data_IF_324752051217
#
_entry.id   IF_324752051217
#
_cell.length_a   1.000
_cell.length_b   1.000
_cell.length_c   1.000
_cell.angle_alpha   90.00
_cell.angle_beta   90.00
_cell.angle_gamma   90.00
#
_symmetry.space_group_name_H-M   'P 1'
#
loop_
_entity.id
_entity.type
_entity.pdbx_description
1 polymer ?
#
# COMPACT_ATOMS: atom_id res chain seq x y z
N UNK A 1 7.78 -72.07 31.02
CA UNK A 1 7.76 -70.81 31.54
C UNK A 1 8.06 -69.26 30.92
N UNK A 2 7.46 -68.65 30.52
CA UNK A 2 7.39 -67.65 29.36
C UNK A 2 7.00 -66.46 30.94
N UNK A 3 8.41 -65.72 31.15
CA UNK A 3 8.05 -64.31 31.20
C UNK A 3 9.29 -63.12 31.19
N UNK A 4 9.49 -62.57 30.07
CA UNK A 4 10.20 -61.24 29.76
C UNK A 4 9.73 -60.29 29.17
N UNK A 5 9.87 -59.15 30.04
CA UNK A 5 10.04 -57.74 30.08
C UNK A 5 8.69 -56.99 29.80
N UNK A 6 8.30 -56.54 30.72
CA UNK A 6 7.31 -54.90 30.51
C UNK A 6 8.14 -53.97 29.72
N UNK A 7 7.84 -53.42 28.41
CA UNK A 7 7.76 -51.97 27.76
C UNK A 7 6.37 -51.76 27.55
N UNK A 8 5.76 -50.52 28.54
CA UNK A 8 4.93 -49.83 27.63
C UNK A 8 4.93 -48.44 28.39
N UNK A 9 4.60 -47.54 27.55
CA UNK A 9 4.48 -46.05 27.74
C UNK A 9 5.23 -45.21 27.96
N UNK A 10 6.18 -45.06 26.60
CA UNK A 10 6.60 -43.75 26.23
C UNK A 10 6.63 -43.19 24.94
N UNK A 11 5.10 -43.43 24.87
CA UNK A 11 4.96 -42.11 23.23
C UNK A 11 4.76 -40.97 23.73
N UNK A 12 5.81 -40.26 23.73
CA UNK A 12 6.11 -38.96 24.56
C UNK A 12 6.14 -37.83 22.90
N UNK A 13 4.49 -37.20 23.22
CA UNK A 13 4.94 -35.94 22.60
C UNK A 13 5.50 -35.59 21.27
N UNK A 14 4.65 -36.14 20.06
CA UNK A 14 4.87 -35.45 18.99
C UNK A 14 4.02 -34.30 18.66
N UNK A 15 4.12 -33.29 19.06
CA UNK A 15 3.06 -31.71 19.59
C UNK A 15 4.30 -31.25 18.50
N UNK A 16 3.76 -30.92 17.46
CA UNK A 16 3.21 -30.16 16.32
C UNK A 16 4.67 -29.13 16.50
N UNK A 17 5.64 -29.34 15.50
CA UNK A 17 6.84 -28.23 14.93
C UNK A 17 6.34 -28.50 13.94
N UNK A 18 4.94 -27.51 13.27
CA UNK A 18 4.44 -26.87 12.31
C UNK A 18 5.79 -26.08 12.04
N UNK A 19 6.69 -26.49 11.02
CA UNK A 19 8.20 -25.96 10.72
C UNK A 19 8.03 -24.64 10.39
N UNK A 20 9.31 -23.77 10.29
CA UNK A 20 9.39 -22.60 9.73
C UNK A 20 8.77 -22.23 8.55
N UNK A 21 9.14 -23.22 7.64
CA UNK A 21 8.86 -23.33 5.91
C UNK A 21 6.80 -23.38 5.93
N UNK A 22 6.51 -23.96 6.77
CA UNK A 22 4.69 -24.07 6.90
C UNK A 22 4.11 -22.87 7.36
N UNK A 23 5.02 -22.52 8.52
CA UNK A 23 4.55 -21.07 8.93
C UNK A 23 4.53 -19.96 7.77
N UNK A 24 5.72 -20.00 7.19
CA UNK A 24 5.86 -19.15 5.73
C UNK A 24 5.12 -19.13 4.68
N UNK A 25 4.65 -20.67 4.90
CA UNK A 25 3.54 -20.57 3.53
C UNK A 25 2.38 -20.17 3.68
N UNK A 26 1.61 -20.08 5.47
CA UNK A 26 0.57 -19.86 5.24
C UNK A 26 0.25 -18.41 5.41
N UNK A 27 1.49 -17.75 6.02
CA UNK A 27 1.78 -16.45 5.88
C UNK A 27 1.67 -16.04 5.02
N UNK A 28 2.13 -16.55 3.51
CA UNK A 28 1.99 -15.87 2.35
C UNK A 28 0.77 -15.93 1.50
N UNK A 29 0.25 -17.39 1.84
CA UNK A 29 -0.92 -17.97 1.29
C UNK A 29 -1.95 -16.72 1.79
N UNK A 30 -2.16 -16.25 3.25
CA UNK A 30 -3.32 -15.44 4.01
C UNK A 30 -2.80 -14.15 3.59
N UNK A 31 -1.86 -13.40 3.27
CA UNK A 31 -1.62 -11.90 2.37
C UNK A 31 -1.72 -12.32 1.00
N UNK A 32 -1.99 -13.32 0.35
CA UNK A 32 -2.28 -13.09 -1.08
C UNK A 32 -4.00 -13.61 -1.17
N UNK A 33 -4.65 -13.73 -0.20
CA UNK A 33 -5.60 -14.12 -0.07
C UNK A 33 -6.19 -13.06 0.13
N UNK A 34 -5.81 -11.79 1.04
CA UNK A 34 -6.04 -10.59 1.76
C UNK A 34 -5.90 -9.65 0.51
N UNK A 35 -4.85 -9.77 -1.01
CA UNK A 35 -4.77 -8.70 -2.23
C UNK A 35 -5.89 -9.39 -3.04
N UNK A 36 -6.37 -10.44 -2.88
CA UNK A 36 -7.26 -10.92 -3.75
C UNK A 36 -8.91 -10.37 -3.41
N UNK A 37 -9.08 -10.12 -1.96
CA UNK A 37 -10.27 -9.25 -1.39
C UNK A 37 -10.00 -7.95 -1.32
N UNK A 38 -8.76 -7.11 -1.64
CA UNK A 38 -8.95 -5.93 -2.04
C UNK A 38 -9.52 -5.60 -3.62
N UNK A 39 -8.46 -6.37 -4.24
CA UNK A 39 -9.17 -5.89 -5.42
C UNK A 39 -10.36 -6.54 -5.75
N UNK A 40 -10.96 -7.24 -5.54
CA UNK A 40 -12.94 -7.32 -5.74
C UNK A 40 -13.31 -5.92 -5.03
N UNK A 41 -13.14 -5.26 -3.76
CA UNK A 41 -13.18 -4.42 -3.65
C UNK A 41 -12.93 -3.00 -4.06
N UNK A 42 -12.56 -3.01 -4.91
CA UNK A 42 -12.26 -1.71 -6.04
C UNK A 42 -13.63 -1.60 -6.75
N UNK A 43 -14.16 -2.40 -7.24
CA UNK A 43 -15.65 -2.40 -7.70
C UNK A 43 -16.84 -1.82 -6.88
N UNK A 44 -16.54 -1.31 -5.53
CA UNK A 44 -17.71 -0.68 -4.32
C UNK A 44 -17.01 0.13 -3.84
N UNK A 45 -17.48 1.78 -4.35
CA UNK A 45 -16.56 2.54 -3.37
C UNK A 45 -17.05 3.01 -2.11
N UNK A 46 -16.23 2.84 -1.63
CA UNK A 46 -16.39 3.08 0.34
C UNK A 46 -16.05 1.98 1.01
N UNK A 47 -15.94 0.47 0.42
CA UNK A 47 -15.47 -0.71 1.75
C UNK A 47 -14.25 -0.74 1.70
N UNK A 48 -13.36 -0.19 1.12
CA UNK A 48 -11.80 -0.51 1.84
C UNK A 48 -11.39 -0.48 2.86
N UNK A 49 -11.22 -1.79 3.33
CA UNK A 49 -10.97 -1.65 5.08
C UNK A 49 -10.31 -2.75 5.03
N UNK A 50 -8.98 -2.24 6.06
CA UNK A 50 -7.94 -3.63 6.20
C UNK A 50 -9.06 -4.73 6.45
N UNK A 51 -8.94 -5.86 6.06
CA UNK A 51 -9.53 -7.31 6.60
C UNK A 51 -9.24 -7.73 7.58
N UNK A 52 -9.76 -8.07 8.86
CA UNK A 52 -9.65 -8.50 9.70
C UNK A 52 -10.61 -9.60 10.35
N UNK A 53 -10.29 -10.99 10.36
CA UNK A 53 -11.23 -12.51 10.96
C UNK A 53 -10.49 -12.83 11.55
N UNK A 54 -10.64 -14.76 12.39
CA UNK A 54 -10.31 -15.53 13.19
C UNK A 54 -9.45 -16.29 11.85
N UNK A 55 -9.36 -15.90 10.80
CA UNK A 55 -8.85 -16.99 10.04
C UNK A 55 -7.17 -16.26 9.78
N UNK A 56 -7.55 -14.47 10.00
CA UNK A 56 -6.38 -13.78 9.42
C UNK A 56 -5.67 -13.97 10.88
N UNK A 57 -6.30 -13.99 11.90
CA UNK A 57 -6.08 -13.65 13.81
C UNK A 57 -5.31 -14.80 14.03
N UNK A 58 -5.62 -16.39 13.12
CA UNK A 58 -4.92 -17.24 13.35
C UNK A 58 -3.53 -17.10 12.78
N UNK A 59 -3.19 -16.30 12.10
CA UNK A 59 -1.98 -16.37 11.34
C UNK A 59 -0.93 -15.13 11.18
N UNK A 60 -1.53 -13.74 11.34
CA UNK A 60 -1.06 -12.65 12.15
C UNK A 60 -1.44 -12.26 13.54
N UNK A 61 -0.11 -11.60 14.50
CA UNK A 61 -0.38 -11.01 15.84
C UNK A 61 -1.39 -10.28 15.90
N UNK A 62 -1.71 -9.12 15.09
CA UNK A 62 -2.81 -8.26 15.44
C UNK A 62 -2.84 -7.66 13.86
N UNK A 63 -3.78 -6.60 13.86
CA UNK A 63 -3.99 -5.96 12.30
C UNK A 63 -2.37 -5.24 11.98
N UNK A 64 -1.73 -4.55 12.66
CA UNK A 64 -0.43 -4.28 12.27
C UNK A 64 0.66 -4.90 11.67
N UNK A 65 0.79 -6.41 12.35
CA UNK A 65 1.77 -6.79 11.43
C UNK A 65 0.93 -7.44 10.29
N UNK A 66 -0.05 -7.87 9.69
CA UNK A 66 -0.88 -8.03 8.41
C UNK A 66 -0.77 -6.58 7.85
N UNK A 67 -0.64 -5.48 8.30
CA UNK A 67 -0.37 -3.64 7.70
C UNK A 67 1.21 -3.70 7.40
N UNK A 68 1.98 -4.35 8.32
CA UNK A 68 3.50 -4.31 7.89
C UNK A 68 3.40 -5.37 7.07
N UNK A 69 2.90 -6.89 6.86
CA UNK A 69 3.06 -8.01 5.60
C UNK A 69 3.12 -6.93 4.69
N UNK A 70 1.42 -6.45 4.50
CA UNK A 70 1.37 -5.91 3.03
C UNK A 70 2.11 -4.69 2.73
N UNK A 71 2.57 -3.99 3.40
CA UNK A 71 3.66 -3.02 3.22
C UNK A 71 4.59 -3.48 2.66
N UNK A 72 5.14 -4.76 3.18
CA UNK A 72 6.19 -5.64 2.19
C UNK A 72 6.01 -6.00 1.30
N UNK A 73 5.13 -6.68 1.12
CA UNK A 73 4.67 -6.84 -0.60
C UNK A 73 4.71 -5.57 -1.29
N UNK A 74 4.28 -4.37 -1.22
CA UNK A 74 4.36 -3.34 -2.20
C UNK A 74 6.10 -3.04 -2.15
N UNK A 75 6.60 -2.63 -1.06
CA UNK A 75 7.96 -2.52 -1.52
C UNK A 75 8.88 -3.61 -1.82
N UNK A 76 8.34 -4.61 -1.98
CA UNK A 76 9.14 -5.77 -2.58
C UNK A 76 8.83 -5.72 -4.30
N UNK A 77 7.96 -5.41 -4.59
CA UNK A 77 7.05 -4.99 -6.00
C UNK A 77 8.17 -3.87 -6.35
N UNK A 78 7.90 -2.82 -5.46
CA UNK A 78 7.96 -1.29 -5.81
C UNK A 78 9.88 -1.30 -5.87
N UNK A 79 10.78 -1.90 -5.67
CA UNK A 79 11.72 -2.02 -5.54
C UNK A 79 12.35 -2.93 -7.07
N UNK A 80 11.84 -3.95 -6.67
CA UNK A 80 12.00 -4.85 -8.51
C UNK A 80 11.80 -4.19 -9.20
N UNK A 81 10.73 -3.30 -9.28
CA UNK A 81 10.54 -2.25 -10.19
C UNK A 81 11.38 -1.28 -10.48
N UNK A 82 11.57 -0.79 -9.28
CA UNK A 82 12.77 0.59 -9.61
C UNK A 82 14.30 -0.12 -9.87
N UNK A 83 14.40 -1.18 -9.78
CA UNK A 83 15.80 -1.78 -10.16
C UNK A 83 15.64 -2.15 -11.63
N UNK A 84 14.76 -2.98 -12.35
CA UNK A 84 14.31 -2.98 -13.40
C UNK A 84 14.56 -1.59 -14.34
N UNK A 85 14.04 -0.56 -13.98
CA UNK A 85 13.70 1.08 -14.77
C UNK A 85 15.14 1.05 -14.45
N UNK A 86 15.74 1.25 -13.54
CA UNK A 86 17.50 1.55 -13.27
C UNK A 86 18.14 1.17 -14.38
N UNK A 87 18.06 -0.15 -14.84
CA UNK A 87 18.96 -0.76 -15.48
C UNK A 87 18.29 -1.41 -16.97
N UNK A 88 17.08 -0.80 -17.07
CA UNK A 88 17.19 -0.94 -18.79
C UNK A 88 16.46 0.72 -19.18
N UNK A 89 15.50 1.51 -18.18
CA UNK A 89 15.31 2.69 -18.51
C UNK A 89 16.23 3.95 -19.03
N UNK A 90 15.91 4.45 -20.11
CA UNK A 90 16.53 5.52 -21.03
C UNK A 90 16.67 7.09 -20.37
N UNK A 91 15.75 7.10 -18.88
CA UNK A 91 15.46 8.77 -18.30
C UNK A 91 16.57 8.44 -16.76
N UNK A 92 16.66 9.67 -16.26
CA UNK A 92 17.89 9.77 -14.91
C UNK A 92 17.02 9.14 -13.97
N UNK A 93 17.78 8.65 -12.94
CA UNK A 93 17.39 7.75 -12.03
C UNK A 93 15.85 7.79 -10.93
N UNK A 94 15.61 9.24 -10.94
CA UNK A 94 14.72 10.28 -10.86
C UNK A 94 13.69 9.93 -11.56
N UNK A 95 13.40 9.98 -12.59
CA UNK A 95 12.48 9.48 -14.12
C UNK A 95 12.22 7.69 -13.93
N UNK A 96 13.52 7.02 -13.84
CA UNK A 96 13.04 5.73 -13.68
C UNK A 96 12.17 5.13 -12.25
N UNK A 97 12.47 5.88 -11.24
CA UNK A 97 12.02 5.69 -9.73
C UNK A 97 10.18 6.07 -9.98
N UNK A 98 10.12 7.31 -10.68
CA UNK A 98 9.27 8.14 -10.59
C UNK A 98 8.12 7.19 -11.60
N UNK A 99 8.60 6.33 -12.70
CA UNK A 99 8.13 5.44 -13.97
C UNK A 99 8.01 4.48 -12.67
N UNK A 100 8.64 3.37 -12.54
CA UNK A 100 8.97 2.18 -11.34
C UNK A 100 7.66 2.76 -10.42
N UNK A 101 7.05 3.61 -9.73
CA UNK A 101 6.40 3.46 -8.49
C UNK A 101 4.66 4.02 -9.50
N UNK A 102 4.47 4.82 -10.44
CA UNK A 102 3.21 4.74 -11.00
C UNK A 102 2.96 3.11 -11.77
N UNK A 103 3.59 2.58 -12.27
CA UNK A 103 3.28 1.12 -12.33
C UNK A 103 3.31 0.39 -11.46
N UNK A 104 3.96 0.21 -10.52
CA UNK A 104 3.57 -0.49 -8.85
C UNK A 104 2.06 -0.29 -8.52
N UNK A 105 2.06 1.22 -8.76
CA UNK A 105 0.82 1.67 -8.01
C UNK A 105 -1.07 1.15 -9.05
N UNK A 106 0.27 1.21 -10.10
CA UNK A 106 -1.25 1.07 -11.27
C UNK A 106 -1.57 -0.30 -11.18
N UNK A 107 -0.42 -1.46 -10.85
CA UNK A 107 -0.54 -3.00 -10.61
C UNK A 107 -1.19 -3.37 -9.27
N UNK A 108 -1.26 -2.49 -8.28
CA UNK A 108 -1.59 -3.28 -6.81
C UNK A 108 -2.49 -1.65 -6.12
N UNK A 109 -3.71 -0.57 -7.05
CA UNK A 109 -4.21 0.17 -6.57
C UNK A 109 -4.87 0.19 -5.75
N UNK A 110 -5.60 -1.28 -5.13
CA UNK A 110 -6.07 -1.33 -3.82
C UNK A 110 -5.24 -1.36 -2.85
N UNK A 111 -4.01 -1.97 -2.69
CA UNK A 111 -3.21 -1.84 -1.71
C UNK A 111 -2.49 -0.83 -1.76
N UNK A 112 -1.99 0.03 -2.80
CA UNK A 112 -1.82 1.69 -2.16
C UNK A 112 -2.68 2.17 -1.80
N UNK A 113 -4.26 2.28 -2.03
CA UNK A 113 -4.93 2.97 -1.12
C UNK A 113 -5.49 2.87 -0.16
N UNK A 114 -5.14 1.21 0.66
CA UNK A 114 -5.11 0.97 1.75
C UNK A 114 -4.37 1.59 2.50
N UNK A 115 -3.07 1.41 2.15
CA UNK A 115 -1.46 1.62 2.79
C UNK A 115 -1.71 3.48 2.44
N UNK A 116 -2.94 4.04 1.89
CA UNK A 116 -2.54 5.84 2.17
C UNK A 116 -3.64 5.92 3.33
N UNK A 117 -4.49 5.19 3.43
CA UNK A 117 -5.50 4.81 4.36
C UNK A 117 -4.98 4.81 5.77
N UNK A 118 -4.13 3.54 5.89
CA UNK A 118 -3.43 3.51 7.31
C UNK A 118 -1.69 3.99 7.66
N UNK A 119 -2.11 5.49 6.97
CA UNK A 119 -0.61 5.89 6.85
C UNK A 119 -0.40 6.67 8.21
N UNK A 120 -1.26 6.88 8.74
CA UNK A 120 -1.32 7.60 10.52
C UNK A 120 -0.93 6.52 11.72
N UNK A 121 -0.78 5.37 11.14
CA UNK A 121 -0.75 4.41 11.87
C UNK A 121 0.69 4.17 12.55
N UNK A 122 1.73 4.16 13.43
CA UNK A 122 3.03 3.51 14.25
C UNK A 122 3.54 3.15 13.14
N UNK A 123 3.10 1.54 13.23
CA UNK A 123 3.35 0.31 12.22
C UNK A 123 3.65 1.19 10.80
N UNK A 124 2.66 1.57 9.93
CA UNK A 124 2.94 2.61 8.63
C UNK A 124 3.78 3.66 8.78
N UNK A 125 4.16 4.92 9.31
CA UNK A 125 4.70 5.12 9.60
C UNK A 125 6.54 4.89 9.34
N UNK A 126 6.89 4.27 10.12
CA UNK A 126 7.99 3.29 10.23
C UNK A 126 8.19 2.57 9.01
N UNK A 127 7.44 1.77 8.44
CA UNK A 127 7.28 1.36 7.13
C UNK A 127 7.70 2.17 5.65
N UNK A 128 6.60 3.50 5.95
CA UNK A 128 6.48 4.84 4.87
C UNK A 128 8.24 5.68 4.99
N UNK A 129 8.57 5.59 6.22
CA UNK A 129 9.68 6.08 6.09
C UNK A 129 11.19 5.40 5.59
N UNK A 130 10.83 3.83 5.95
CA UNK A 130 11.59 2.91 5.27
C UNK A 130 11.44 3.20 3.80
N UNK A 131 10.68 3.06 3.01
CA UNK A 131 10.07 3.38 1.77
C UNK A 131 11.10 4.37 1.14
N UNK A 132 10.77 5.68 2.20
CA UNK A 132 10.67 7.05 1.30
C UNK A 132 12.61 7.24 1.44
N UNK A 133 13.23 6.33 2.38
CA UNK A 133 14.51 6.59 2.58
C UNK A 133 15.26 5.99 0.97
N UNK A 134 14.98 4.78 0.55
CA UNK A 134 14.91 4.04 -0.04
C UNK A 134 15.10 4.47 -1.69
N UNK A 135 13.97 4.85 -1.88
CA UNK A 135 13.84 6.02 -3.14
C UNK A 135 14.23 6.98 -3.35
N UNK A 136 14.41 8.06 -2.07
CA UNK A 136 15.30 9.08 -2.14
C UNK A 136 16.51 8.89 -2.76
N UNK A 137 17.41 7.62 -2.28
CA UNK A 137 18.57 7.19 -2.39
C UNK A 137 18.68 6.51 -4.08
N UNK A 138 17.89 5.64 -4.51
CA UNK A 138 17.33 5.13 -5.52
C UNK A 138 17.31 6.52 -6.40
N UNK A 139 16.27 7.23 -6.55
CA UNK A 139 16.51 8.53 -7.13
C UNK A 139 17.40 9.42 -7.49
N UNK A 140 18.72 9.41 -6.93
CA UNK A 140 19.70 10.02 -6.76
C UNK A 140 19.61 11.38 -5.59
N UNK A 141 18.46 11.21 -5.33
CA UNK A 141 17.86 12.55 -4.41
C UNK A 141 18.91 12.51 -2.93
N UNK A 142 19.41 11.54 -2.18
CA UNK A 142 20.27 11.54 -1.48
C UNK A 142 21.04 10.34 -1.33
N UNK A 143 21.91 10.27 -0.36
CA UNK A 143 22.99 8.81 0.11
C UNK A 143 23.07 8.00 0.56
N UNK A 144 23.04 7.10 0.51
CA UNK A 144 23.30 5.76 2.02
C UNK A 144 23.70 6.39 2.78
N UNK A 145 24.80 7.57 3.35
CA UNK A 145 25.90 8.21 4.08
C UNK A 145 24.50 9.31 4.81
N UNK A 146 23.86 9.94 4.54
CA UNK A 146 22.76 11.01 4.51
C UNK A 146 21.96 10.24 5.82
N UNK A 147 21.61 11.34 6.61
CA UNK A 147 20.95 10.57 8.01
C UNK A 147 19.43 10.35 7.36
N UNK A 148 19.45 8.84 8.45
CA UNK A 148 18.00 8.28 7.90
C UNK A 148 16.87 9.60 7.97
N UNK A 149 16.73 10.76 8.95
CA UNK A 149 15.54 11.41 8.28
C UNK A 149 15.38 12.00 7.26
N UNK A 150 16.61 12.94 6.58
CA UNK A 150 16.52 13.76 6.01
C UNK A 150 16.46 12.81 4.27
N UNK A 151 17.31 11.67 4.16
CA UNK A 151 16.37 11.08 2.99
C UNK A 151 14.91 10.73 3.02
N UNK A 152 14.64 10.58 4.04
CA UNK A 152 13.09 10.19 4.24
C UNK A 152 12.25 11.22 4.19
N UNK A 153 12.73 12.54 4.07
CA UNK A 153 12.19 13.41 3.84
C UNK A 153 12.20 13.85 2.51
N UNK A 154 13.12 13.66 1.76
CA UNK A 154 13.68 13.66 0.45
C UNK A 154 12.73 13.02 -0.45
N UNK A 155 12.53 11.43 0.17
CA UNK A 155 11.65 10.66 -0.43
C UNK A 155 10.02 11.01 -0.14
N UNK A 156 9.54 11.49 0.66
CA UNK A 156 8.45 11.93 0.87
C UNK A 156 8.44 12.85 0.16
N UNK A 157 8.87 13.89 -0.25
CA UNK A 157 9.02 14.89 -1.25
C UNK A 157 8.16 14.55 -2.81
N UNK A 158 9.50 13.57 -3.16
CA UNK A 158 9.21 12.62 -4.32
C UNK A 158 7.54 12.28 -4.15
N UNK A 159 7.39 11.14 -3.26
CA UNK A 159 5.91 10.62 -3.19
C UNK A 159 4.89 11.35 -3.32
N UNK A 160 4.89 12.27 -2.72
CA UNK A 160 3.95 13.37 -2.52
C UNK A 160 3.42 14.19 -3.89
N UNK A 161 4.75 14.78 -4.60
CA UNK A 161 4.60 14.88 -6.00
C UNK A 161 4.23 14.03 -6.79
N UNK A 162 4.14 12.62 -6.72
CA UNK A 162 3.49 11.50 -7.75
C UNK A 162 2.35 11.41 -7.03
N UNK A 163 1.55 11.86 -6.00
CA UNK A 163 0.50 11.51 -5.54
C UNK A 163 -0.36 13.50 -6.38
N UNK A 164 0.27 14.32 -6.08
CA UNK A 164 -0.26 15.81 -6.56
C UNK A 164 -0.33 15.52 -8.28
N UNK A 165 0.18 14.99 -8.94
CA UNK A 165 0.04 15.12 -10.32
C UNK A 165 -1.22 14.06 -10.86
N UNK A 166 -2.05 13.93 -10.24
CA UNK A 166 -3.30 12.82 -10.42
C UNK A 166 -4.70 13.80 -10.21
N UNK A 167 -4.48 15.40 -9.92
CA UNK A 167 -5.65 16.30 -10.21
C UNK A 167 -5.53 16.73 -11.34
N UNK A 168 -6.85 15.92 -12.45
CA UNK A 168 -7.36 16.92 -13.24
C UNK A 168 -7.83 17.94 -12.91
N UNK A 169 -7.32 19.32 -13.09
CA UNK A 169 -7.92 20.78 -12.43
C UNK A 169 -9.21 20.68 -12.54
N UNK A 170 -10.20 20.13 -11.61
CA UNK A 170 -12.00 20.15 -11.84
C UNK A 170 -11.87 21.89 -12.13
N UNK A 171 -11.82 22.06 -13.24
CA UNK A 171 -12.31 22.96 -13.64
C UNK A 171 -13.41 23.79 -12.49
N UNK A 172 -13.33 25.05 -11.79
CA UNK A 172 -14.63 25.37 -10.82
C UNK A 172 -14.72 26.44 -11.27
N UNK A 173 -16.14 25.38 -11.35
CA UNK A 173 -17.04 26.57 -12.28
C UNK A 173 -17.86 27.18 -10.99
N UNK A 174 -17.25 28.83 -11.55
CA UNK A 174 -17.12 29.94 -10.52
C UNK A 174 -18.92 30.07 -10.50
N UNK A 175 -19.06 30.35 -9.13
CA UNK A 175 -20.60 30.59 -9.12
C UNK A 175 -21.63 31.29 -9.67
N UNK A 176 -20.27 32.61 -10.68
CA UNK A 176 -21.02 33.59 -10.88
C UNK A 176 -21.77 33.15 -12.77
N UNK A 177 -22.47 31.84 -13.30
CA UNK A 177 -22.56 31.73 -14.24
C UNK A 177 -24.40 31.24 -13.86
N UNK A 178 -24.59 31.82 -12.36
CA UNK A 178 -26.19 31.67 -12.27
C UNK A 178 -26.90 33.10 -12.22
N UNK A 179 -26.52 34.48 -12.41
CA UNK A 179 -27.08 34.97 -11.77
C UNK A 179 -27.07 36.10 -13.21
N UNK A 180 -26.84 35.70 -14.55
CA UNK A 180 -27.90 35.98 -15.58
C UNK A 180 -28.51 35.51 -16.61
N UNK A 181 -30.18 34.52 -15.87
CA UNK A 181 -30.92 34.35 -16.10
C UNK A 181 -32.00 35.18 -15.09
N UNK A 182 -32.13 36.01 -14.51
CA UNK A 182 -33.28 36.25 -13.40
C UNK A 182 -33.11 37.92 -13.28
N UNK A 183 -32.52 38.68 -14.45
CA UNK A 183 -32.25 40.21 -15.24
C UNK A 183 -33.11 40.48 -16.40
N UNK A 184 -33.36 39.79 -16.89
CA UNK A 184 -33.81 39.79 -17.93
C UNK A 184 -35.65 39.40 -18.30
N UNK A 185 -36.62 39.90 -17.46
CA UNK A 185 -38.04 40.37 -17.92
C UNK A 185 -38.99 41.28 -16.68
N UNK A 186 -38.32 42.93 -16.87
CA UNK A 186 -38.93 43.99 -16.39
C UNK A 186 -38.81 45.13 -17.68
N UNK A 187 -40.42 45.73 -17.87
CA UNK A 187 -40.71 46.83 -18.48
C UNK A 187 -41.31 46.68 -20.07
N UNK A 188 -41.85 47.26 -19.82
CA UNK A 188 -42.81 47.80 -21.48
C UNK A 188 -44.33 47.78 -21.09
N UNK A 189 -45.07 48.33 -20.25
CA UNK A 189 -45.32 49.49 -20.07
C UNK A 189 -46.23 49.14 -21.22
N UNK A 190 -48.05 49.29 -21.12
CA UNK A 190 -49.09 50.40 -20.70
C UNK A 190 -49.84 50.23 -23.02
N UNK A 191 -51.07 50.46 -22.82
CA UNK A 191 -52.32 51.22 -23.06
C UNK A 191 -51.98 51.67 -24.95
N UNK A 192 -53.00 51.14 -25.66
CA UNK A 192 -54.34 52.14 -25.74
C UNK A 192 -55.47 50.84 -26.36
#
# INVERSE_FOLDING_TARGET
MRTTTGQSGQSGQSSRRTGGWQSYHLRADAVRGVLARLDGSLSSPGSLALPWDDALASVFLDPDDLLEALHGVWTRRLLARVDLELETGTGTPRQSVETAWRATRTQLPALRTLLDRYADTDVAQRCVTGEHRLLAVAAGLATLSDPAPRSAGRGAELVASLQQKRTPTRHRRTHTQRLSRLLGCRHGFAAA
#
